data_IF_964407489699
#
_entry.id   IF_964407489699
#
_cell.length_a   1.000
_cell.length_b   1.000
_cell.length_c   1.000
_cell.angle_alpha   90.00
_cell.angle_beta   90.00
_cell.angle_gamma   90.00
#
_symmetry.space_group_name_H-M   'P 1'
#
loop_
_entity.id
_entity.type
_entity.pdbx_description
1 polymer ?
#
# COMPACT_ATOMS: atom_id res chain seq x y z
N UNK A 1 -9.52 13.15 17.01
CA UNK A 1 -9.83 13.42 15.32
C UNK A 1 -10.70 12.41 15.47
N UNK A 2 -11.80 12.61 14.45
CA UNK A 2 -12.72 11.94 14.08
C UNK A 2 -11.67 10.69 13.18
N UNK A 3 -11.90 9.55 13.43
CA UNK A 3 -11.77 8.44 12.71
C UNK A 3 -10.35 7.89 12.87
N UNK A 4 -9.57 8.56 13.67
CA UNK A 4 -8.31 7.93 13.42
C UNK A 4 -8.34 6.51 14.26
N UNK A 5 -8.98 6.34 15.50
CA UNK A 5 -9.38 5.17 16.05
C UNK A 5 -9.73 3.85 15.27
N UNK A 6 -11.40 4.34 14.86
CA UNK A 6 -12.21 3.71 13.81
C UNK A 6 -10.93 2.83 13.09
N UNK A 7 -10.62 3.43 12.26
CA UNK A 7 -9.93 2.49 10.98
C UNK A 7 -8.35 2.43 11.88
N UNK A 8 -7.60 2.48 12.95
CA UNK A 8 -6.62 1.79 13.54
C UNK A 8 -7.22 0.62 14.64
N UNK A 9 -8.21 -0.12 14.05
CA UNK A 9 -8.50 -1.26 15.44
C UNK A 9 -7.89 -2.36 14.25
N UNK A 10 -6.95 -3.41 15.09
CA UNK A 10 -6.01 -4.62 14.61
C UNK A 10 -6.95 -5.77 14.42
N UNK A 11 -8.41 -5.56 15.02
CA UNK A 11 -9.31 -6.72 14.94
C UNK A 11 -9.78 -6.55 13.42
N UNK A 12 -10.17 -5.00 13.24
CA UNK A 12 -10.70 -5.12 11.64
C UNK A 12 -9.95 -5.23 10.54
N UNK A 13 -8.79 -4.77 10.93
CA UNK A 13 -7.43 -5.17 10.02
C UNK A 13 -7.11 -6.67 9.25
N UNK A 14 -7.23 -7.30 10.49
CA UNK A 14 -6.97 -8.95 10.59
C UNK A 14 -8.47 -9.67 9.82
N UNK A 15 -9.74 -8.94 10.22
CA UNK A 15 -10.55 -9.18 9.48
C UNK A 15 -10.59 -9.07 7.59
N UNK A 16 -10.49 -7.92 7.61
CA UNK A 16 -10.15 -7.61 5.75
C UNK A 16 -8.85 -8.84 5.41
N UNK A 17 -7.81 -8.83 5.85
CA UNK A 17 -6.84 -9.31 5.40
C UNK A 17 -6.92 -10.93 4.78
N UNK A 18 -7.71 -11.33 5.82
CA UNK A 18 -8.71 -12.69 5.64
C UNK A 18 -9.93 -12.91 4.79
N UNK A 19 -10.38 -11.83 4.12
CA UNK A 19 -10.99 -11.55 3.19
C UNK A 19 -10.68 -11.30 2.19
N UNK A 20 -9.18 -10.59 2.32
CA UNK A 20 -8.80 -10.56 1.09
C UNK A 20 -8.10 -11.59 0.23
N UNK A 21 -7.55 -12.22 1.05
CA UNK A 21 -6.67 -13.69 0.98
C UNK A 21 -7.78 -14.74 0.14
N UNK A 22 -8.85 -15.06 1.23
CA UNK A 22 -10.13 -15.52 0.36
C UNK A 22 -10.76 -15.63 -1.15
N UNK A 23 -11.11 -14.10 -1.11
CA UNK A 23 -11.09 -13.46 -2.81
C UNK A 23 -10.22 -13.63 -3.84
N UNK A 24 -8.85 -13.57 -3.15
CA UNK A 24 -7.77 -13.52 -4.29
C UNK A 24 -7.32 -15.10 -4.71
N UNK A 25 -7.46 -16.09 -3.57
CA UNK A 25 -7.50 -17.39 -3.77
C UNK A 25 -7.42 -18.10 -5.34
N UNK A 26 -6.32 -18.95 -5.30
CA UNK A 26 -6.37 -19.27 -6.84
C UNK A 26 -5.61 -18.36 -8.07
N UNK A 27 -5.60 -16.83 -7.57
CA UNK A 27 -5.18 -15.59 -8.41
C UNK A 27 -3.78 -15.14 -7.86
N UNK A 28 -3.38 -14.54 -8.63
CA UNK A 28 -2.46 -13.78 -8.27
C UNK A 28 -2.48 -12.17 -8.80
N UNK A 29 -2.81 -11.48 -7.73
CA UNK A 29 -2.88 -9.60 -7.76
C UNK A 29 -1.71 -9.20 -7.78
N UNK A 30 -1.63 -8.13 -8.83
CA UNK A 30 -0.96 -7.19 -8.53
C UNK A 30 -1.55 -5.89 -8.68
N UNK A 31 -1.28 -5.20 -7.71
CA UNK A 31 -1.78 -3.52 -6.98
C UNK A 31 -0.97 -2.41 -7.07
N UNK A 32 -1.04 -1.29 -8.14
CA UNK A 32 0.12 -0.56 -7.70
C UNK A 32 -0.40 0.62 -7.00
N UNK A 33 0.34 1.03 -6.20
CA UNK A 33 -0.50 2.57 -5.77
C UNK A 33 0.69 3.39 -6.17
N UNK A 34 0.58 4.93 -5.86
CA UNK A 34 1.08 5.62 -6.49
C UNK A 34 1.08 7.12 -5.63
N UNK A 35 1.02 7.09 -4.00
CA UNK A 35 1.13 7.55 -3.09
C UNK A 35 2.31 7.44 -1.86
N UNK A 36 3.06 8.06 -1.61
CA UNK A 36 4.21 7.81 -0.43
C UNK A 36 3.73 7.91 0.41
N UNK A 37 2.78 8.44 0.80
CA UNK A 37 2.20 7.87 2.09
C UNK A 37 1.39 6.78 2.07
N UNK A 38 1.00 5.70 0.74
CA UNK A 38 0.61 4.92 0.99
C UNK A 38 1.82 4.24 0.79
N UNK A 39 2.99 4.13 -0.09
CA UNK A 39 4.31 3.55 0.47
C UNK A 39 4.75 3.73 1.60
N UNK A 40 4.81 4.51 2.37
CA UNK A 40 5.09 4.18 4.08
C UNK A 40 3.98 3.16 4.95
N UNK A 41 3.00 3.48 4.67
CA UNK A 41 2.15 3.17 5.58
C UNK A 41 1.90 1.41 5.11
N UNK A 42 2.38 0.86 3.85
CA UNK A 42 2.40 -0.22 3.44
C UNK A 42 3.82 -1.21 4.27
N UNK A 43 5.16 -0.29 3.78
CA UNK A 43 5.75 -0.73 4.49
C UNK A 43 6.21 -0.89 6.21
N UNK A 44 5.51 0.34 7.09
CA UNK A 44 5.61 0.45 8.27
C UNK A 44 4.90 -0.76 8.94
N UNK A 45 3.58 -1.30 8.44
CA UNK A 45 2.65 -2.08 8.66
C UNK A 45 3.03 -3.54 8.34
N UNK A 46 3.87 -3.51 7.03
CA UNK A 46 4.32 -5.21 6.19
C UNK A 46 3.00 -5.55 5.67
N UNK A 47 2.50 -4.91 5.22
CA UNK A 47 0.75 -5.47 4.23
C UNK A 47 1.16 -6.44 3.07
N UNK A 48 2.43 -5.56 2.13
CA UNK A 48 3.07 -6.91 1.33
C UNK A 48 3.41 -8.50 2.19
N UNK A 49 3.95 -8.60 2.89
CA UNK A 49 3.89 -9.54 3.55
C UNK A 49 2.93 -10.31 4.12
N UNK A 50 2.29 -9.68 4.51
CA UNK A 50 0.35 -10.34 4.91
C UNK A 50 0.01 -10.80 4.22
N UNK A 51 0.13 -10.14 2.34
CA UNK A 51 -1.05 -10.23 1.43
C UNK A 51 -0.24 -11.67 0.24
N UNK A 52 0.70 -11.78 0.77
CA UNK A 52 1.53 -12.60 0.18
C UNK A 52 1.14 -13.77 0.02
N UNK A 53 1.19 -15.02 -0.63
CA UNK A 53 1.33 -14.80 -2.19
C UNK A 53 0.29 -14.54 -3.30
N UNK A 54 -0.99 -14.19 -2.70
CA UNK A 54 -1.90 -13.98 -3.78
C UNK A 54 -1.85 -12.53 -4.45
N UNK A 55 -1.33 -11.27 -3.37
CA UNK A 55 -1.09 -10.05 -3.78
C UNK A 55 -0.24 -9.55 -3.63
N UNK A 56 0.17 -9.44 -4.58
CA UNK A 56 1.99 -7.86 -4.82
C UNK A 56 1.22 -6.46 -5.00
N UNK A 57 1.86 -5.72 -3.99
CA UNK A 57 1.50 -4.30 -3.58
C UNK A 57 2.94 -3.81 -4.36
N UNK A 58 2.87 -2.82 -5.54
CA UNK A 58 3.52 -2.23 -5.86
C UNK A 58 3.45 -0.79 -5.85
N UNK A 59 4.96 -0.44 -5.35
CA UNK A 59 4.83 1.18 -5.28
C UNK A 59 5.21 1.87 -6.57
N UNK A 60 4.30 2.71 -7.52
CA UNK A 60 4.33 3.55 -8.53
C UNK A 60 5.52 4.90 -8.45
N UNK A 61 5.40 5.81 -9.37
CA UNK A 61 5.89 7.26 -9.35
C UNK A 61 5.22 7.72 -8.33
N UNK A 62 5.09 7.88 -7.08
CA UNK A 62 4.06 8.33 -6.08
C UNK A 62 4.94 9.89 -5.57
N UNK A 63 6.42 10.27 -5.63
CA UNK A 63 7.06 11.34 -5.24
C UNK A 63 7.28 12.11 -6.02
N UNK A 64 6.77 13.51 -5.73
CA UNK A 64 6.42 14.52 -7.06
C UNK A 64 7.91 15.50 -7.21
N UNK A 65 8.72 15.66 -6.51
CA UNK A 65 10.49 15.34 -6.07
C UNK A 65 10.86 14.68 -6.91
N UNK A 66 10.71 13.23 -6.63
CA UNK A 66 11.31 12.32 -7.45
C UNK A 66 11.17 12.12 -8.87
N UNK A 67 9.90 12.68 -9.10
CA UNK A 67 9.73 12.51 -10.65
C UNK A 67 10.00 13.87 -11.36
N UNK A 68 10.31 15.35 -10.38
CA UNK A 68 11.17 16.31 -10.77
C UNK A 68 12.07 15.94 -12.26
N UNK A 69 11.77 16.59 -13.45
CA UNK A 69 12.83 16.66 -14.64
C UNK A 69 14.17 17.40 -13.58
N UNK A 70 15.28 16.39 -14.04
CA UNK A 70 17.00 16.96 -13.71
C UNK A 70 16.67 18.81 -14.55
N UNK A 71 16.46 18.77 -15.67
CA UNK A 71 16.19 20.29 -16.31
C UNK A 71 15.61 21.48 -15.44
N UNK A 72 14.47 21.15 -14.74
CA UNK A 72 13.52 22.26 -14.01
C UNK A 72 14.70 21.86 -12.42
N UNK A 73 15.99 21.77 -12.06
CA UNK A 73 16.77 21.79 -11.20
C UNK A 73 17.70 22.70 -11.26
N UNK A 74 18.61 22.30 -12.72
CA UNK A 74 19.71 22.44 -13.46
C UNK A 74 19.75 24.68 -13.45
N UNK A 75 18.51 25.13 -12.84
CA UNK A 75 18.79 26.58 -12.97
C UNK A 75 19.72 27.08 -12.28
#
# INVERSE_FOLDING_TARGET
MRYIDEFRDPATAARLVDRIKRLARGRRLRLMEFCGGHTHAIGRYGLGRLLAPEVDLLSGPGCPVCVTSATDLDY
#
